data_IF_065963455256
#
_entry.id   IF_065963455256
#
_cell.length_a   1.000
_cell.length_b   1.000
_cell.length_c   1.000
_cell.angle_alpha   90.00
_cell.angle_beta   90.00
_cell.angle_gamma   90.00
#
_symmetry.space_group_name_H-M   'P 1'
#
loop_
_entity.id
_entity.type
_entity.pdbx_description
1 polymer ?
#
# COMPACT_ATOMS: atom_id res chain seq x y z
N UNK A 1 -15.82 6.25 43.64
CA UNK A 1 -16.70 6.60 42.13
C UNK A 1 -16.00 7.60 41.75
N UNK A 2 -15.69 7.81 40.65
CA UNK A 2 -15.21 8.90 39.68
C UNK A 2 -13.48 8.23 39.70
N UNK A 3 -13.30 8.18 38.53
CA UNK A 3 -12.50 7.95 37.61
C UNK A 3 -12.31 9.02 37.26
N UNK A 4 -10.75 9.70 37.08
CA UNK A 4 -10.51 11.01 36.13
C UNK A 4 -9.16 10.77 35.69
N UNK A 5 -8.57 10.68 34.62
CA UNK A 5 -7.11 11.18 33.45
C UNK A 5 -6.28 11.66 34.31
N UNK A 6 -4.94 11.74 34.77
CA UNK A 6 -4.04 12.94 34.05
C UNK A 6 -3.37 12.10 33.11
N UNK A 7 -3.03 12.77 32.14
CA UNK A 7 -1.61 12.34 30.76
C UNK A 7 -0.68 12.10 30.96
N UNK A 8 0.49 11.52 30.47
CA UNK A 8 1.71 11.76 30.95
C UNK A 8 2.04 12.65 29.77
N UNK A 9 2.54 14.00 30.07
CA UNK A 9 3.32 14.85 29.68
C UNK A 9 4.85 14.30 29.74
N UNK A 10 4.31 13.95 27.80
CA UNK A 10 6.24 13.55 27.29
C UNK A 10 6.60 15.36 27.10
N UNK A 11 7.80 15.47 28.10
CA UNK A 11 8.89 16.78 27.92
C UNK A 11 9.59 16.25 26.95
N UNK A 12 9.43 15.84 25.71
CA UNK A 12 10.89 15.96 24.81
C UNK A 12 11.15 17.43 24.77
N UNK A 13 12.80 17.07 25.67
CA UNK A 13 13.94 18.03 25.57
C UNK A 13 14.20 18.66 23.97
N UNK A 14 13.90 19.51 23.56
CA UNK A 14 14.20 19.89 22.52
C UNK A 14 15.89 20.69 22.36
N UNK A 15 16.67 19.50 22.41
CA UNK A 15 18.38 19.63 22.20
C UNK A 15 17.93 20.84 20.50
N UNK A 16 18.21 22.24 20.91
CA UNK A 16 18.25 23.05 19.72
C UNK A 16 19.54 23.31 19.50
N UNK A 17 19.92 22.09 18.59
CA UNK A 17 21.00 21.89 17.56
C UNK A 17 21.01 23.39 16.71
N UNK A 18 22.10 24.52 17.27
CA UNK A 18 21.93 25.55 16.25
C UNK A 18 22.69 25.12 14.86
N UNK A 19 23.15 24.07 14.17
CA UNK A 19 23.51 24.02 13.35
C UNK A 19 22.43 23.70 12.34
N UNK A 20 22.16 24.86 11.25
CA UNK A 20 21.18 24.97 10.61
C UNK A 20 22.45 25.33 9.08
N UNK A 21 22.61 23.21 8.54
CA UNK A 21 23.01 23.70 7.45
C UNK A 21 22.01 23.41 6.84
N UNK A 22 22.25 24.90 4.96
CA UNK A 22 21.18 25.01 4.89
C UNK A 22 21.03 23.41 3.93
N UNK A 23 20.19 23.30 3.82
CA UNK A 23 19.34 22.52 3.10
C UNK A 23 19.06 22.54 1.50
N UNK A 24 20.11 22.14 1.00
CA UNK A 24 20.24 22.02 -0.31
C UNK A 24 19.02 21.63 -1.38
N UNK A 25 18.42 22.39 -1.92
CA UNK A 25 16.89 22.39 -2.48
C UNK A 25 17.28 21.26 -3.62
N UNK A 26 16.92 20.05 -3.13
CA UNK A 26 16.88 18.64 -4.05
C UNK A 26 16.24 19.30 -4.90
N UNK A 27 16.35 19.02 -6.51
CA UNK A 27 15.33 18.98 -7.43
C UNK A 27 14.97 18.26 -7.33
N UNK A 28 13.04 18.96 -7.21
CA UNK A 28 11.76 17.75 -7.69
C UNK A 28 11.49 17.10 -8.46
N UNK A 29 11.68 15.78 -8.16
CA UNK A 29 11.21 15.24 -9.75
C UNK A 29 10.39 15.48 -10.24
N UNK A 30 10.09 16.17 -11.54
CA UNK A 30 9.09 16.44 -12.31
C UNK A 30 7.89 15.20 -12.37
N UNK A 31 6.83 15.24 -11.61
CA UNK A 31 5.54 14.50 -11.32
C UNK A 31 4.86 15.15 -12.94
N UNK A 32 4.93 13.76 -13.95
CA UNK A 32 3.76 14.40 -14.68
C UNK A 32 2.07 14.13 -14.42
N UNK A 33 1.10 14.31 -15.34
CA UNK A 33 0.01 14.42 -14.89
C UNK A 33 -0.39 12.49 -14.51
N UNK A 34 -1.28 12.51 -14.40
CA UNK A 34 -1.97 10.92 -14.58
C UNK A 34 -2.60 10.20 -15.76
N UNK A 35 -2.71 9.30 -16.06
CA UNK A 35 -3.24 9.16 -17.77
C UNK A 35 -3.96 7.61 -16.94
N UNK A 36 -5.27 7.76 -17.23
CA UNK A 36 -6.56 6.34 -17.39
C UNK A 36 -5.64 5.59 -18.66
N UNK A 37 -5.44 4.14 -17.92
CA UNK A 37 -4.84 3.36 -18.83
C UNK A 37 -5.74 1.98 -19.28
N UNK A 38 -7.07 2.48 -18.35
CA UNK A 38 -7.88 1.25 -18.19
C UNK A 38 -8.70 1.18 -17.30
N UNK A 39 -9.69 0.37 -16.85
CA UNK A 39 -11.02 0.33 -15.91
C UNK A 39 -10.79 -1.06 -15.42
N UNK A 40 -10.59 -1.37 -14.04
CA UNK A 40 -11.42 -2.71 -13.75
C UNK A 40 -12.26 -2.73 -13.69
N UNK A 41 -12.86 -4.00 -14.78
CA UNK A 41 -14.25 -4.30 -14.50
C UNK A 41 -14.64 -5.56 -14.00
N UNK A 42 -14.21 -6.22 -12.95
CA UNK A 42 -14.22 -7.21 -12.35
C UNK A 42 -15.00 -7.52 -11.27
N UNK A 43 -16.52 -7.93 -11.10
CA UNK A 43 -17.11 -7.98 -10.09
C UNK A 43 -16.74 -8.20 -8.94
N UNK A 44 -15.58 -9.27 -9.01
CA UNK A 44 -14.67 -9.73 -8.02
C UNK A 44 -13.80 -8.40 -6.81
N UNK A 45 -13.44 -7.32 -7.67
CA UNK A 45 -12.79 -6.24 -6.97
C UNK A 45 -13.93 -5.23 -7.06
N UNK A 46 -14.30 -5.48 -5.99
CA UNK A 46 -15.54 -3.68 -5.25
C UNK A 46 -14.32 -2.81 -5.10
N UNK A 47 -13.43 -3.10 -4.13
CA UNK A 47 -13.02 -2.22 -3.83
C UNK A 47 -11.02 -1.79 -3.50
N UNK A 48 -10.66 -2.00 -4.99
CA UNK A 48 -9.28 -1.59 -5.09
C UNK A 48 -8.80 -1.00 -4.03
N UNK A 49 -7.67 -1.45 -3.11
CA UNK A 49 -6.64 -0.07 -2.51
C UNK A 49 -5.30 0.21 -2.93
N UNK A 50 -4.50 -0.89 -2.84
CA UNK A 50 -3.41 -1.11 -3.28
C UNK A 50 -2.92 -1.93 -4.81
N UNK A 51 -2.15 -1.43 -4.96
CA UNK A 51 -1.37 -1.68 -6.33
C UNK A 51 0.08 -1.98 -6.68
N UNK A 52 0.47 -3.23 -7.26
CA UNK A 52 1.85 -4.02 -7.69
C UNK A 52 2.25 -4.16 -8.73
N UNK A 53 3.24 -3.78 -9.52
CA UNK A 53 3.77 -4.08 -10.60
C UNK A 53 4.02 -5.49 -10.48
N UNK A 54 4.01 -6.74 -11.31
CA UNK A 54 4.77 -8.19 -11.61
C UNK A 54 6.17 -7.72 -12.14
N UNK A 55 7.21 -8.42 -11.45
CA UNK A 55 8.52 -8.17 -11.77
C UNK A 55 8.72 -9.39 -12.85
N UNK A 56 8.13 -10.42 -12.35
CA UNK A 56 8.35 -11.94 -13.20
C UNK A 56 7.40 -11.90 -14.63
N UNK A 57 6.48 -11.10 -14.78
CA UNK A 57 5.46 -11.03 -15.46
C UNK A 57 5.13 -9.61 -15.91
N UNK A 58 5.70 -9.11 -17.18
CA UNK A 58 5.40 -7.82 -17.45
C UNK A 58 4.34 -7.73 -17.96
N UNK A 59 3.43 -6.34 -17.91
CA UNK A 59 2.36 -5.92 -18.26
C UNK A 59 0.92 -6.97 -17.33
N UNK A 60 1.36 -7.43 -15.92
CA UNK A 60 0.57 -7.81 -15.16
C UNK A 60 0.67 -6.87 -13.68
N UNK A 61 -0.36 -6.96 -12.83
CA UNK A 61 -0.25 -5.98 -11.76
C UNK A 61 -1.17 -6.85 -10.71
N UNK A 62 -1.13 -6.57 -9.58
CA UNK A 62 -1.48 -7.71 -8.27
C UNK A 62 -2.16 -6.19 -7.82
N UNK A 63 -3.23 -6.71 -7.51
CA UNK A 63 -4.24 -5.76 -6.35
C UNK A 63 -5.07 -6.70 -5.36
N UNK A 64 -5.87 -6.20 -4.61
CA UNK A 64 -6.66 -6.50 -3.37
C UNK A 64 -7.91 -5.52 -3.28
N UNK A 65 -8.98 -6.25 -2.75
CA UNK A 65 -10.11 -5.59 -1.85
C UNK A 65 -9.77 -5.27 -0.24
N UNK A 66 -10.30 -4.44 0.14
CA UNK A 66 -9.85 -3.15 1.16
C UNK A 66 -10.33 -4.39 2.41
N UNK A 67 -11.62 -3.95 2.66
CA UNK A 67 -12.26 -4.65 3.57
C UNK A 67 -13.56 -5.57 3.16
N UNK A 68 -13.57 -6.46 3.87
CA UNK A 68 -14.98 -7.17 3.70
C UNK A 68 -15.27 -8.30 3.06
N UNK A 69 -13.93 -9.06 2.40
CA UNK A 69 -13.94 -9.85 1.38
C UNK A 69 -12.88 -11.06 1.94
N UNK A 70 -12.55 -11.90 1.29
CA UNK A 70 -11.90 -12.97 1.33
C UNK A 70 -10.42 -12.25 1.65
N UNK A 71 -9.11 -12.98 1.60
CA UNK A 71 -8.01 -12.57 1.74
C UNK A 71 -7.70 -13.21 0.54
N UNK A 72 -7.93 -12.23 -0.86
CA UNK A 72 -7.18 -12.63 -2.09
C UNK A 72 -6.63 -11.88 -2.94
N UNK A 73 -5.52 -12.00 -3.52
CA UNK A 73 -4.85 -11.03 -4.27
C UNK A 73 -5.37 -11.65 -6.18
N UNK A 74 -5.97 -10.34 -6.77
CA UNK A 74 -5.83 -10.45 -7.99
C UNK A 74 -4.96 -10.08 -8.92
N UNK A 75 -4.85 -10.79 -9.63
CA UNK A 75 -3.68 -10.51 -11.04
C UNK A 75 -4.67 -9.94 -12.39
N UNK A 76 -4.13 -8.79 -12.51
CA UNK A 76 -4.83 -7.63 -13.80
C UNK A 76 -3.64 -7.70 -14.17
N UNK A 77 -4.50 -7.54 -16.07
CA UNK A 77 -3.36 -6.33 -16.95
C UNK A 77 -3.30 -5.16 -16.80
N UNK A 78 -2.39 -4.41 -17.27
CA UNK A 78 -2.01 -3.07 -16.89
C UNK A 78 -3.75 -2.10 -18.13
N UNK A 79 -4.68 -2.60 -17.93
CA UNK A 79 -5.51 -2.01 -18.69
C UNK A 79 -6.78 -2.42 -17.93
N UNK A 80 -6.88 -3.12 -16.76
CA UNK A 80 -7.96 -3.55 -15.87
C UNK A 80 -8.18 -4.86 -15.71
N UNK A 81 -7.94 -5.97 -16.53
CA UNK A 81 -8.51 -6.88 -16.64
C UNK A 81 -7.80 -8.33 -16.01
N UNK A 82 -8.80 -8.82 -15.15
CA UNK A 82 -8.84 -10.00 -14.35
C UNK A 82 -8.02 -11.16 -14.79
N UNK A 83 -6.75 -11.71 -14.70
CA UNK A 83 -6.46 -12.91 -15.58
C UNK A 83 -6.32 -13.90 -14.59
N UNK A 84 -6.53 -13.84 -12.61
CA UNK A 84 -6.39 -15.09 -12.10
C UNK A 84 -6.58 -14.31 -10.50
N UNK A 85 -6.83 -15.29 -9.54
CA UNK A 85 -6.57 -14.93 -8.55
C UNK A 85 -5.90 -15.65 -7.37
N UNK A 86 -5.22 -15.64 -5.87
CA UNK A 86 -4.11 -15.96 -5.60
C UNK A 86 -4.79 -15.77 -4.21
N UNK A 87 -5.48 -16.87 -3.73
CA UNK A 87 -6.25 -16.86 -2.21
C UNK A 87 -4.83 -17.00 -1.23
N UNK A 88 -4.78 -16.10 -0.38
CA UNK A 88 -3.91 -16.06 0.78
C UNK A 88 -4.44 -17.66 2.18
N UNK A 89 -3.79 -18.35 1.88
CA UNK A 89 -4.64 -19.71 3.26
C UNK A 89 -3.89 -19.24 4.48
N UNK A 90 -5.03 -19.50 5.20
CA UNK A 90 -5.23 -19.21 6.90
C UNK A 90 -5.02 -17.51 7.26
N UNK A 91 -5.08 -16.41 6.25
CA UNK A 91 -5.42 -15.49 6.82
C UNK A 91 -6.48 -14.78 6.35
N UNK A 92 -7.13 -14.00 7.85
CA UNK A 92 -8.51 -13.16 7.30
C UNK A 92 -7.92 -12.06 7.17
N UNK A 93 -8.64 -11.50 6.21
CA UNK A 93 -8.46 -10.25 5.25
C UNK A 93 -10.06 -9.21 6.18
N UNK A 94 -9.26 -8.08 6.68
CA UNK A 94 -10.18 -7.09 7.74
C UNK A 94 -9.58 -5.76 6.96
N UNK A 95 -8.70 -5.35 6.36
CA UNK A 95 -8.17 -3.92 6.37
C UNK A 95 -7.02 -4.29 5.25
N UNK A 96 -6.99 -4.35 3.73
CA UNK A 96 -5.78 -4.19 2.99
C UNK A 96 -5.96 -2.78 2.95
N UNK A 97 -4.55 -2.22 3.41
CA UNK A 97 -4.39 -0.52 2.34
C UNK A 97 -3.28 -0.74 1.45
N UNK A 98 -2.64 -1.37 1.12
CA UNK A 98 -0.98 -1.51 0.55
C UNK A 98 -0.62 -2.81 0.23
N UNK A 99 0.08 -2.98 -0.76
CA UNK A 99 0.74 -4.08 -1.61
C UNK A 99 1.82 -3.91 -2.27
N UNK A 100 2.73 -4.40 -1.76
CA UNK A 100 4.55 -4.06 -2.42
C UNK A 100 4.63 -5.56 -2.93
N UNK A 101 5.90 -5.28 -4.18
CA UNK A 101 6.61 -6.94 -4.34
C UNK A 101 7.52 -6.43 -3.44
N UNK A 102 8.61 -7.32 -2.27
CA UNK A 102 9.10 -7.25 -1.71
C UNK A 102 10.49 -7.51 -2.68
N UNK A 103 11.55 -6.82 -2.64
CA UNK A 103 12.91 -7.13 -3.82
C UNK A 103 13.69 -7.97 -3.04
N UNK A 104 13.79 -8.63 -1.95
CA UNK A 104 14.69 -9.79 -1.98
C UNK A 104 14.44 -11.03 -1.85
N UNK A 105 12.79 -11.13 -2.40
CA UNK A 105 12.74 -12.76 -2.67
C UNK A 105 11.51 -12.84 -4.08
N UNK A 106 11.95 -13.52 -4.78
CA UNK A 106 11.38 -13.47 -6.37
C UNK A 106 9.73 -13.62 -6.26
N UNK A 107 9.25 -13.72 -5.12
CA UNK A 107 7.57 -13.78 -5.08
C UNK A 107 6.96 -13.82 -3.63
N UNK A 108 7.97 -12.87 -3.13
CA UNK A 108 7.02 -11.82 -2.04
C UNK A 108 6.46 -11.23 -1.70
N UNK A 109 5.25 -10.97 -1.84
CA UNK A 109 3.91 -9.96 -1.41
C UNK A 109 4.24 -9.56 -0.48
N UNK A 110 4.07 -8.26 0.39
CA UNK A 110 4.18 -7.60 1.25
C UNK A 110 2.90 -6.74 1.35
N UNK A 111 1.77 -7.29 2.25
CA UNK A 111 0.33 -6.58 2.49
C UNK A 111 0.65 -5.95 3.73
N UNK A 112 0.15 -4.62 3.71
CA UNK A 112 0.71 -3.28 4.98
C UNK A 112 -1.33 -3.94 5.20
N UNK A 113 -1.28 -4.08 6.55
CA UNK A 113 -2.27 -3.97 7.31
C UNK A 113 -2.33 -2.50 8.49
N UNK A 114 -3.56 -1.87 8.87
CA UNK A 114 -4.03 -0.70 9.34
C UNK A 114 -4.76 -1.31 10.40
#
# INVERSE_FOLDING_TARGET
>A
MADTIYCAVLIVFLVYDSNCESIERREVPSVSNGRIVGTVGSHHIVEASGLAASKKHPGLLYTHNDHGYDAEIFVITTTGHRQSTITLAGITHNDFEDILLAHALPEALMIVYT
#
